data_IF_134802332567
#
_entry.id   IF_134802332567
#
_cell.length_a   1.000
_cell.length_b   1.000
_cell.length_c   1.000
_cell.angle_alpha   90.00
_cell.angle_beta   90.00
_cell.angle_gamma   90.00
#
_symmetry.space_group_name_H-M   'P 1'
#
loop_
_entity.id
_entity.type
_entity.pdbx_description
1 polymer ?
#
# COMPACT_ATOMS: atom_id res chain seq x y z
N UNK A 1 41.05 5.17 -101.88
CA UNK A 1 42.34 4.15 -101.85
C UNK A 1 44.05 4.51 -100.32
N UNK A 2 43.83 3.89 -99.95
CA UNK A 2 45.40 3.78 -98.69
C UNK A 2 45.35 4.55 -98.13
N UNK A 3 45.33 4.54 -96.35
CA UNK A 3 46.86 4.29 -95.56
C UNK A 3 47.21 5.77 -95.17
N UNK A 4 47.71 6.09 -93.84
CA UNK A 4 47.69 5.67 -93.04
C UNK A 4 47.91 7.13 -92.03
N UNK A 5 48.14 6.92 -90.31
CA UNK A 5 48.73 7.46 -89.54
C UNK A 5 48.30 8.71 -89.34
N UNK A 6 48.12 9.39 -87.56
CA UNK A 6 48.76 9.15 -87.14
C UNK A 6 48.08 9.96 -85.73
N UNK A 7 47.97 9.38 -84.31
CA UNK A 7 48.23 10.20 -82.91
C UNK A 7 47.31 11.04 -82.27
N UNK A 8 46.35 10.57 -81.16
CA UNK A 8 46.06 11.55 -79.95
C UNK A 8 45.58 11.35 -78.93
N UNK A 9 45.31 10.93 -77.84
CA UNK A 9 46.32 10.71 -76.52
C UNK A 9 45.29 10.58 -75.57
N UNK A 10 45.77 9.49 -74.87
CA UNK A 10 45.28 8.62 -73.60
C UNK A 10 45.26 10.00 -72.01
N UNK A 11 43.91 9.98 -71.58
CA UNK A 11 43.60 10.78 -70.20
C UNK A 11 43.24 9.44 -69.39
N UNK A 12 43.71 9.07 -68.44
CA UNK A 12 43.51 7.81 -67.43
C UNK A 12 43.35 9.07 -66.40
N UNK A 13 41.98 8.95 -65.46
CA UNK A 13 41.54 9.71 -64.25
C UNK A 13 42.26 8.71 -63.51
N UNK A 14 42.89 9.61 -62.14
CA UNK A 14 43.57 9.00 -60.95
C UNK A 14 43.11 8.14 -59.92
N UNK A 15 43.84 7.45 -59.26
CA UNK A 15 42.81 6.68 -58.26
C UNK A 15 43.01 7.49 -57.33
N UNK A 16 41.73 8.02 -56.49
CA UNK A 16 41.74 9.05 -55.29
C UNK A 16 41.62 7.74 -54.23
N UNK A 17 42.58 8.08 -53.53
CA UNK A 17 42.72 7.35 -52.03
C UNK A 17 41.25 7.48 -51.27
N UNK A 18 40.60 6.49 -50.81
CA UNK A 18 39.76 5.88 -50.11
C UNK A 18 40.40 6.58 -48.77
N UNK A 19 39.67 7.32 -48.05
CA UNK A 19 40.16 7.97 -46.65
C UNK A 19 39.91 6.48 -45.68
N UNK A 20 41.18 6.39 -44.98
CA UNK A 20 40.91 5.21 -44.37
C UNK A 20 40.32 5.35 -42.85
N UNK A 21 39.21 4.67 -42.80
CA UNK A 21 38.16 4.66 -41.47
C UNK A 21 38.85 3.95 -40.37
N UNK A 22 39.22 5.40 -39.56
CA UNK A 22 39.69 5.20 -38.02
C UNK A 22 38.60 3.77 -36.88
N UNK A 23 38.42 2.56 -36.79
CA UNK A 23 37.90 1.60 -36.62
C UNK A 23 37.35 2.45 -35.01
N UNK A 24 38.90 3.05 -34.26
CA UNK A 24 38.44 3.29 -32.82
C UNK A 24 37.69 4.34 -32.55
N UNK A 25 37.27 5.16 -33.80
CA UNK A 25 36.27 6.31 -33.48
C UNK A 25 35.11 6.27 -33.68
N UNK A 26 34.72 4.40 -34.46
CA UNK A 26 33.36 4.03 -34.68
C UNK A 26 32.63 3.59 -33.79
N UNK A 27 33.71 3.28 -32.69
CA UNK A 27 33.32 2.23 -32.10
C UNK A 27 33.16 3.00 -30.19
N UNK A 28 33.60 4.16 -30.28
CA UNK A 28 33.52 5.46 -29.31
C UNK A 28 32.32 6.23 -29.67
N UNK A 29 31.94 6.37 -30.35
CA UNK A 29 30.61 6.64 -31.35
C UNK A 29 29.39 5.71 -31.01
N UNK A 30 29.40 4.05 -31.29
CA UNK A 30 28.25 3.26 -30.62
C UNK A 30 28.07 3.30 -29.19
N UNK A 31 29.19 3.13 -28.54
CA UNK A 31 29.11 3.07 -27.11
C UNK A 31 28.69 4.65 -26.67
N UNK A 32 29.09 5.62 -27.33
CA UNK A 32 28.30 6.96 -26.76
C UNK A 32 26.73 6.96 -27.04
N UNK A 33 26.10 6.46 -28.53
CA UNK A 33 24.66 6.74 -28.60
C UNK A 33 24.41 5.26 -27.91
N UNK A 34 24.69 4.28 -27.16
CA UNK A 34 23.86 3.60 -26.28
C UNK A 34 23.74 4.12 -24.66
N UNK A 35 24.99 4.71 -24.42
CA UNK A 35 24.38 5.64 -23.41
C UNK A 35 23.75 6.72 -23.43
N UNK A 36 23.62 7.51 -24.68
CA UNK A 36 22.48 8.50 -24.66
C UNK A 36 21.14 7.74 -24.94
N UNK A 37 20.98 7.00 -25.45
CA UNK A 37 19.46 6.32 -25.33
C UNK A 37 19.49 5.33 -23.96
N UNK A 38 19.90 5.04 -23.57
CA UNK A 38 19.66 4.79 -21.97
C UNK A 38 19.51 6.06 -20.71
N UNK A 39 20.76 7.08 -21.58
CA UNK A 39 20.71 7.91 -20.52
C UNK A 39 19.09 9.33 -20.88
N UNK A 40 18.79 8.93 -22.11
CA UNK A 40 17.41 9.88 -22.05
C UNK A 40 15.99 8.71 -21.94
N UNK A 41 16.00 7.67 -21.40
CA UNK A 41 15.27 6.94 -21.35
C UNK A 41 15.40 6.92 -19.42
N UNK A 42 16.48 6.93 -18.57
CA UNK A 42 16.80 7.53 -17.65
C UNK A 42 16.17 8.59 -17.04
N UNK A 43 16.80 9.61 -17.85
CA UNK A 43 15.90 11.10 -17.84
C UNK A 43 14.70 11.45 -17.64
N UNK A 44 13.94 10.84 -18.70
CA UNK A 44 12.52 10.95 -19.48
C UNK A 44 12.06 10.23 -18.08
N UNK A 45 12.61 8.95 -17.37
CA UNK A 45 12.38 8.06 -16.55
C UNK A 45 12.55 9.39 -15.08
N UNK A 46 13.48 9.81 -15.13
CA UNK A 46 13.81 10.98 -13.72
C UNK A 46 12.55 11.72 -13.52
N UNK A 47 12.75 12.77 -14.93
CA UNK A 47 11.34 13.55 -15.21
C UNK A 47 9.89 13.01 -14.68
N UNK A 48 10.09 11.71 -15.43
CA UNK A 48 8.25 11.09 -14.48
C UNK A 48 8.11 11.19 -12.80
N UNK A 49 9.62 10.43 -12.61
CA UNK A 49 9.73 10.44 -11.06
C UNK A 49 10.02 11.60 -10.34
N UNK A 50 10.40 12.83 -10.92
CA UNK A 50 10.49 14.38 -10.06
C UNK A 50 8.98 14.72 -9.98
N UNK A 51 8.03 14.53 -10.96
CA UNK A 51 6.62 14.88 -10.64
C UNK A 51 6.08 14.26 -9.36
N UNK A 52 6.65 13.26 -8.90
CA UNK A 52 6.26 12.38 -7.85
C UNK A 52 7.02 12.30 -6.78
N UNK A 53 7.21 13.03 -5.48
CA UNK A 53 7.61 13.31 -4.20
C UNK A 53 8.31 12.19 -3.78
N UNK A 54 7.32 11.12 -3.97
CA UNK A 54 7.68 9.81 -3.17
C UNK A 54 8.65 8.48 -3.62
N UNK A 55 9.12 9.16 -4.80
CA UNK A 55 9.98 8.34 -5.60
C UNK A 55 11.27 9.26 -5.59
N UNK A 56 11.11 10.46 -5.42
CA UNK A 56 12.46 11.58 -5.64
C UNK A 56 13.40 10.70 -4.68
N UNK A 57 13.73 10.36 -3.24
CA UNK A 57 14.55 10.03 -2.50
C UNK A 57 14.88 8.78 -2.66
N UNK A 58 14.66 7.59 -4.04
CA UNK A 58 14.98 6.39 -4.05
C UNK A 58 15.75 6.51 -5.38
N UNK A 59 15.13 7.21 -6.70
CA UNK A 59 16.02 7.53 -7.68
C UNK A 59 16.42 8.68 -8.51
N UNK A 60 16.38 9.68 -7.94
CA UNK A 60 16.92 11.26 -8.51
C UNK A 60 18.19 11.28 -7.57
N UNK A 61 18.30 11.46 -6.81
CA UNK A 61 19.86 11.93 -6.20
C UNK A 61 21.01 10.84 -7.34
N UNK A 62 21.10 9.50 -7.16
CA UNK A 62 21.77 8.64 -7.97
C UNK A 62 21.90 9.35 -9.53
N UNK A 63 20.65 10.00 -10.57
CA UNK A 63 20.33 9.62 -11.61
C UNK A 63 21.09 11.38 -11.80
N UNK A 64 21.06 12.42 -10.62
CA UNK A 64 21.30 14.13 -10.43
C UNK A 64 22.97 14.02 -10.54
N UNK A 65 23.47 13.09 -10.34
CA UNK A 65 24.71 13.23 -10.06
C UNK A 65 25.36 12.85 -11.70
N UNK A 66 24.71 12.09 -12.17
CA UNK A 66 25.11 11.21 -13.61
C UNK A 66 24.71 12.89 -14.54
N UNK A 67 23.47 12.95 -14.50
CA UNK A 67 23.30 14.29 -15.37
C UNK A 67 23.86 15.14 -15.43
N UNK A 68 24.68 15.89 -14.19
CA UNK A 68 25.55 17.20 -14.45
C UNK A 68 26.56 17.22 -14.80
N UNK A 69 27.41 15.71 -14.99
CA UNK A 69 28.37 15.55 -15.66
C UNK A 69 28.29 15.07 -16.88
N UNK A 70 27.51 14.61 -17.40
CA UNK A 70 26.73 14.50 -19.34
C UNK A 70 26.99 15.43 -19.94
N UNK A 71 26.07 16.31 -19.48
CA UNK A 71 25.12 17.14 -20.25
C UNK A 71 25.44 18.19 -21.03
N UNK A 72 26.91 18.75 -20.37
CA UNK A 72 27.62 20.05 -21.40
C UNK A 72 28.05 18.85 -22.58
N UNK A 73 28.51 17.79 -22.97
CA UNK A 73 29.34 17.07 -23.44
C UNK A 73 27.98 16.55 -24.89
N UNK A 74 26.75 16.59 -24.46
CA UNK A 74 25.60 16.21 -25.21
C UNK A 74 25.92 17.15 -26.12
N UNK A 75 25.13 18.35 -25.88
CA UNK A 75 24.69 19.57 -26.76
C UNK A 75 25.67 19.95 -27.67
N UNK A 76 27.45 19.81 -27.38
CA UNK A 76 27.75 19.78 -28.61
C UNK A 76 28.26 18.98 -29.77
N UNK A 77 27.66 17.94 -28.95
CA UNK A 77 28.05 16.64 -30.67
C UNK A 77 26.45 16.40 -31.11
N UNK A 78 25.42 16.43 -30.77
CA UNK A 78 23.87 16.89 -31.40
C UNK A 78 24.22 17.62 -32.67
N UNK A 79 24.66 19.21 -32.85
CA UNK A 79 24.92 19.66 -33.51
C UNK A 79 25.87 18.87 -34.34
N UNK A 80 26.55 18.03 -34.70
CA UNK A 80 27.55 17.05 -35.51
C UNK A 80 26.56 16.38 -35.90
N UNK A 81 25.44 16.28 -36.20
CA UNK A 81 24.66 14.78 -36.49
C UNK A 81 23.71 14.63 -37.67
N UNK A 82 23.47 16.59 -37.82
CA UNK A 82 22.41 16.50 -39.01
C UNK A 82 22.98 15.97 -40.51
N UNK A 83 23.75 15.03 -40.59
CA UNK A 83 24.70 14.78 -42.12
C UNK A 83 24.88 13.17 -42.06
N UNK A 84 24.08 12.36 -41.55
CA UNK A 84 24.09 10.78 -41.67
C UNK A 84 22.59 10.79 -42.53
N UNK A 85 23.19 10.09 -43.85
CA UNK A 85 22.12 9.41 -44.82
C UNK A 85 21.37 8.30 -44.57
N UNK A 86 20.29 7.81 -45.15
CA UNK A 86 19.20 6.88 -44.93
C UNK A 86 19.55 5.65 -45.44
N UNK A 87 20.74 5.09 -45.92
CA UNK A 87 20.81 3.95 -46.82
C UNK A 87 21.65 2.87 -46.18
N UNK A 88 22.47 3.28 -45.11
CA UNK A 88 22.87 2.19 -44.03
C UNK A 88 22.22 1.19 -43.51
N UNK A 89 22.01 -0.39 -44.43
CA UNK A 89 21.11 -1.45 -43.80
C UNK A 89 21.71 -1.86 -42.28
N UNK A 90 23.08 -2.14 -42.26
CA UNK A 90 23.24 -2.07 -40.73
C UNK A 90 23.21 -1.37 -39.49
N UNK A 91 22.86 -0.10 -39.89
CA UNK A 91 22.19 0.74 -38.62
C UNK A 91 20.55 0.38 -38.16
N UNK A 92 19.93 -0.35 -39.39
CA UNK A 92 18.82 -0.65 -39.18
C UNK A 92 18.90 -1.77 -38.27
N UNK A 93 20.01 -3.09 -38.19
CA UNK A 93 20.02 -4.11 -37.73
C UNK A 93 20.26 -3.97 -36.00
N UNK A 94 21.21 -2.78 -36.00
CA UNK A 94 21.49 -1.96 -34.72
C UNK A 94 20.63 -1.14 -34.13
N UNK A 95 19.51 -0.79 -34.58
CA UNK A 95 18.03 0.30 -33.87
C UNK A 95 17.43 -1.08 -33.24
N UNK A 96 17.60 -2.17 -34.15
CA UNK A 96 16.11 -3.24 -33.52
C UNK A 96 16.84 -3.90 -31.98
N UNK A 97 17.99 -4.09 -32.84
CA UNK A 97 18.99 -4.87 -31.29
C UNK A 97 18.65 -4.08 -29.52
N UNK A 98 18.98 -2.55 -30.15
CA UNK A 98 18.95 -2.18 -29.27
C UNK A 98 17.69 -1.60 -28.76
N UNK A 99 16.62 -1.36 -29.40
CA UNK A 99 14.80 -1.81 -28.96
C UNK A 99 14.43 -2.38 -28.08
N UNK A 100 15.07 -3.76 -28.59
CA UNK A 100 15.17 -5.34 -27.83
C UNK A 100 15.04 -5.58 -26.52
N UNK A 101 16.84 -4.61 -26.44
CA UNK A 101 17.37 -4.58 -25.15
C UNK A 101 17.00 -3.60 -23.99
N UNK A 102 16.58 -2.74 -24.81
CA UNK A 102 15.62 -1.35 -24.52
C UNK A 102 14.04 -2.30 -23.40
N UNK A 103 13.78 -2.79 -24.47
CA UNK A 103 12.24 -3.53 -24.20
C UNK A 103 12.23 -4.52 -22.90
N UNK A 104 13.51 -5.47 -23.07
CA UNK A 104 14.33 -6.56 -22.15
C UNK A 104 14.73 -5.95 -20.92
N UNK A 105 15.29 -4.88 -20.58
CA UNK A 105 15.62 -4.29 -19.72
C UNK A 105 14.60 -3.55 -18.92
N UNK A 106 13.39 -3.06 -19.55
CA UNK A 106 12.17 -2.76 -18.89
C UNK A 106 11.79 -3.61 -17.99
N UNK A 107 11.47 -4.62 -18.91
CA UNK A 107 10.72 -5.76 -18.56
C UNK A 107 11.37 -6.40 -16.93
N UNK A 108 12.51 -6.17 -17.09
CA UNK A 108 13.77 -6.88 -16.40
C UNK A 108 13.05 -5.62 -15.02
N UNK A 109 13.00 -4.75 -14.97
CA UNK A 109 12.90 -3.52 -14.00
C UNK A 109 11.60 -3.88 -13.37
N UNK A 110 10.69 -3.80 -14.20
CA UNK A 110 9.34 -4.23 -14.37
C UNK A 110 9.12 -5.89 -13.10
N UNK A 111 9.71 -6.62 -13.76
CA UNK A 111 9.68 -7.79 -13.11
C UNK A 111 10.50 -7.82 -11.29
N UNK A 112 11.47 -6.78 -11.44
CA UNK A 112 12.20 -6.85 -10.16
C UNK A 112 11.54 -5.94 -9.24
N UNK A 113 10.42 -4.99 -9.88
CA UNK A 113 9.32 -3.98 -8.77
C UNK A 113 8.10 -5.18 -8.72
N UNK A 114 7.82 -5.68 -9.62
CA UNK A 114 6.58 -6.60 -9.04
C UNK A 114 6.81 -7.43 -8.13
N UNK A 115 8.34 -8.17 -7.79
CA UNK A 115 8.77 -8.69 -6.85
C UNK A 115 8.57 -8.68 -5.70
N UNK A 116 9.51 -7.12 -5.49
CA UNK A 116 9.89 -6.54 -4.55
C UNK A 116 8.53 -5.73 -3.75
N UNK A 117 7.40 -5.43 -4.72
CA UNK A 117 5.82 -4.98 -4.15
C UNK A 117 5.29 -6.70 -3.82
N UNK A 118 5.63 -7.46 -4.23
CA UNK A 118 5.24 -8.81 -3.89
C UNK A 118 5.71 -9.35 -2.10
N UNK A 119 7.25 -9.13 -2.05
CA UNK A 119 7.27 -9.71 -1.09
C UNK A 119 6.55 -8.45 0.55
N UNK A 120 6.40 -7.17 0.08
CA UNK A 120 6.04 -6.27 0.61
C UNK A 120 4.56 -6.28 1.37
N UNK A 121 3.74 -7.41 0.29
CA UNK A 121 1.93 -7.98 0.54
C UNK A 121 2.15 -9.32 1.20
N UNK A 122 3.55 -9.51 1.46
CA UNK A 122 3.40 -10.95 2.42
C UNK A 122 3.36 -12.40 1.40
N UNK A 123 3.50 -11.97 0.28
CA UNK A 123 3.21 -13.16 -0.99
C UNK A 123 4.64 -13.80 -0.70
N UNK A 124 4.69 -15.61 -0.56
CA UNK A 124 5.50 -15.93 -1.16
C UNK A 124 5.40 -15.95 -2.73
N UNK A 125 6.73 -15.70 -3.66
CA UNK A 125 6.55 -15.24 -4.82
C UNK A 125 5.66 -15.50 -6.21
N UNK A 126 5.32 -17.11 -5.63
CA UNK A 126 4.55 -17.54 -6.67
C UNK A 126 2.89 -17.92 -6.76
N UNK A 127 2.24 -17.15 -5.09
CA UNK A 127 0.76 -16.59 -4.53
C UNK A 127 0.27 -15.57 -5.26
N UNK A 128 1.09 -14.33 -5.20
CA UNK A 128 0.29 -13.54 -5.47
C UNK A 128 -0.19 -12.95 -6.40
N UNK A 129 -1.44 -12.27 -6.41
CA UNK A 129 -2.35 -11.50 -7.18
C UNK A 129 -1.84 -10.21 -8.19
N UNK A 130 -1.47 -10.55 -9.21
CA UNK A 130 -0.58 -10.19 -10.04
C UNK A 130 -1.43 -8.58 -10.28
N UNK A 131 -2.64 -8.69 -10.42
CA UNK A 131 -3.76 -7.82 -10.07
C UNK A 131 -3.48 -6.30 -9.10
N UNK A 132 -3.39 -6.83 -8.12
CA UNK A 132 -3.29 -6.48 -6.98
C UNK A 132 -1.54 -5.36 -6.53
N UNK A 133 -0.63 -5.86 -7.59
CA UNK A 133 0.34 -5.58 -7.66
C UNK A 133 0.31 -4.35 -8.49
N UNK A 134 -0.03 -4.64 -9.81
CA UNK A 134 -0.58 -3.24 -10.67
C UNK A 134 -1.46 -2.19 -10.26
N UNK A 135 -2.35 -2.76 -8.97
CA UNK A 135 -3.37 -1.47 -8.74
C UNK A 135 -2.37 -0.99 -8.28
N UNK A 136 -1.33 -1.13 -7.49
CA UNK A 136 -0.30 -0.47 -6.81
C UNK A 136 0.13 0.75 -7.41
N UNK A 137 0.38 0.52 -8.65
CA UNK A 137 1.20 1.41 -9.70
C UNK A 137 -0.02 2.66 -10.26
N UNK A 138 -1.00 2.00 -10.13
CA UNK A 138 -1.87 3.46 -10.73
C UNK A 138 -1.50 4.71 -10.32
N UNK A 139 -1.92 5.41 -10.11
CA UNK A 139 -1.32 7.14 -9.98
C UNK A 139 -2.93 7.50 -9.70
N UNK A 140 -4.16 7.71 -10.68
CA UNK A 140 -5.41 7.55 -10.42
C UNK A 140 -5.87 7.09 -9.69
N UNK A 141 -5.74 5.86 -8.75
CA UNK A 141 -5.67 5.61 -7.34
C UNK A 141 -5.62 6.15 -6.42
N UNK A 142 -3.99 6.84 -5.73
CA UNK A 142 -3.48 7.28 -5.09
C UNK A 142 -4.36 9.18 -4.98
N UNK A 143 -4.70 9.36 -5.87
CA UNK A 143 -5.20 10.74 -6.18
C UNK A 143 -6.94 10.68 -5.64
N UNK A 144 -7.44 9.46 -6.24
CA UNK A 144 -8.47 8.74 -6.08
C UNK A 144 -8.86 8.66 -4.16
N UNK A 145 -7.66 8.48 -3.66
CA UNK A 145 -7.78 8.20 -2.13
C UNK A 145 -7.52 9.35 -1.49
N UNK A 146 -6.82 9.84 -2.25
CA UNK A 146 -6.37 11.51 -1.51
C UNK A 146 -7.34 12.68 -0.94
N UNK A 147 -8.62 12.32 -2.14
CA UNK A 147 -10.10 12.80 -2.08
C UNK A 147 -10.69 12.27 -1.11
N UNK A 148 -11.02 10.68 -1.29
CA UNK A 148 -11.87 10.20 -0.80
C UNK A 148 -11.39 10.37 0.97
N UNK A 149 -10.12 10.48 1.40
CA UNK A 149 -9.78 11.03 3.09
C UNK A 149 -10.10 12.01 2.71
N UNK A 150 -9.77 13.22 2.13
CA UNK A 150 -10.58 14.92 2.17
C UNK A 150 -11.94 14.53 2.76
N UNK A 151 -12.49 14.02 1.98
CA UNK A 151 -14.24 14.09 2.19
C UNK A 151 -14.58 12.82 3.57
N UNK A 152 -14.01 12.11 4.23
CA UNK A 152 -13.67 11.66 5.18
C UNK A 152 -13.13 13.04 6.06
N UNK A 153 -12.33 13.28 5.59
CA UNK A 153 -12.00 14.74 6.89
C UNK A 153 -13.15 15.14 7.62
N UNK A 154 -13.82 16.18 6.17
CA UNK A 154 -15.11 16.80 5.88
C UNK A 154 -16.19 16.21 6.92
N UNK A 155 -16.71 14.94 6.56
CA UNK A 155 -17.44 14.16 7.31
C UNK A 155 -17.33 13.95 9.13
N UNK A 156 -15.88 13.24 9.26
CA UNK A 156 -15.35 13.63 10.72
C UNK A 156 -15.82 15.04 11.11
N UNK A 157 -15.17 16.21 10.67
CA UNK A 157 -15.45 17.31 11.11
C UNK A 157 -16.82 18.11 11.65
N UNK A 158 -17.45 17.50 10.65
CA UNK A 158 -18.89 17.54 10.74
C UNK A 158 -19.61 16.69 11.82
N UNK A 159 -19.06 15.77 12.20
CA UNK A 159 -19.69 14.49 13.01
C UNK A 159 -19.18 15.07 14.61
N UNK A 160 -18.08 15.92 14.46
CA UNK A 160 -16.90 16.56 15.96
C UNK A 160 -18.09 17.76 16.29
N UNK A 161 -18.63 18.52 14.94
CA UNK A 161 -19.11 19.55 15.82
C UNK A 161 -20.81 19.37 16.25
N UNK A 162 -21.58 18.10 15.68
CA UNK A 162 -22.16 17.75 16.13
C UNK A 162 -22.02 17.46 17.59
N UNK A 163 -21.13 16.38 17.94
CA UNK A 163 -21.02 15.99 19.26
C UNK A 163 -20.65 17.05 20.55
N UNK A 164 -19.67 18.16 19.76
CA UNK A 164 -19.78 19.56 20.60
C UNK A 164 -20.74 20.66 21.02
N UNK A 165 -21.66 20.76 19.95
CA UNK A 165 -22.56 21.20 20.42
C UNK A 165 -24.02 20.36 20.82
N UNK A 166 -23.57 19.22 21.29
CA UNK A 166 -24.50 18.10 22.19
C UNK A 166 -25.65 17.44 20.98
N UNK A 167 -25.61 17.55 20.14
CA UNK A 167 -26.67 17.21 19.16
C UNK A 167 -26.70 15.70 18.90
N UNK A 168 -25.44 15.08 19.32
CA UNK A 168 -25.58 13.63 19.36
C UNK A 168 -24.16 13.22 20.14
N UNK A 169 -25.09 12.22 21.07
CA UNK A 169 -23.78 11.40 22.24
C UNK A 169 -23.71 9.74 21.90
N UNK A 170 -22.64 9.55 23.08
CA UNK A 170 -22.56 8.31 23.06
C UNK A 170 -23.25 6.79 22.89
N UNK A 171 -25.02 7.58 23.69
CA UNK A 171 -25.84 6.92 24.10
C UNK A 171 -26.95 6.97 22.64
N UNK A 172 -26.99 7.96 22.20
CA UNK A 172 -28.14 8.29 21.15
C UNK A 172 -27.87 6.77 19.98
N UNK A 173 -29.20 6.36 19.64
CA UNK A 173 -28.48 5.92 18.08
C UNK A 173 -28.29 6.26 17.21
N UNK A 174 -28.66 8.11 17.04
CA UNK A 174 -28.00 8.35 15.81
C UNK A 174 -26.27 8.64 15.97
N UNK A 175 -25.89 8.73 16.53
CA UNK A 175 -24.53 8.68 16.95
C UNK A 175 -23.98 6.92 16.34
N UNK A 176 -24.42 5.92 16.63
CA UNK A 176 -24.08 4.45 15.99
C UNK A 176 -24.55 4.74 14.66
N UNK A 177 -25.28 5.73 13.92
CA UNK A 177 -25.80 5.48 12.69
C UNK A 177 -24.67 6.24 11.85
N UNK A 178 -24.21 7.49 12.60
CA UNK A 178 -22.88 8.60 12.01
C UNK A 178 -21.76 8.05 12.38
N UNK A 179 -21.49 6.82 12.76
CA UNK A 179 -20.37 6.13 13.35
C UNK A 179 -20.71 5.33 11.94
N UNK A 180 -21.83 4.57 11.49
CA UNK A 180 -21.57 3.76 10.00
C UNK A 180 -21.43 4.01 8.95
N UNK A 181 -21.81 5.40 8.75
CA UNK A 181 -21.58 6.22 7.70
C UNK A 181 -20.27 6.28 7.50
N UNK A 182 -19.19 6.71 8.30
CA UNK A 182 -17.94 6.66 8.76
C UNK A 182 -17.22 5.84 8.10
N UNK A 183 -17.54 4.41 8.75
CA UNK A 183 -17.38 3.17 8.43
C UNK A 183 -17.49 3.09 6.68
N UNK A 184 -18.40 3.08 6.38
CA UNK A 184 -19.16 2.62 4.84
C UNK A 184 -17.73 3.79 4.16
N UNK A 185 -17.54 4.95 4.12
CA UNK A 185 -16.33 5.70 3.69
C UNK A 185 -15.28 5.06 4.12
N UNK A 186 -14.70 5.09 5.45
CA UNK A 186 -13.70 4.15 5.27
C UNK A 186 -13.54 2.69 4.63
N UNK A 187 -14.28 1.66 3.90
CA UNK A 187 -14.53 0.86 3.81
C UNK A 187 -14.64 1.03 2.07
N UNK A 188 -14.64 2.31 1.20
CA UNK A 188 -14.64 3.02 0.46
C UNK A 188 -13.32 2.86 -0.01
N UNK A 189 -12.65 3.82 1.35
CA UNK A 189 -11.14 4.23 0.60
C UNK A 189 -10.50 3.11 1.05
N UNK A 190 -10.70 1.96 1.83
CA UNK A 190 -9.61 0.76 2.05
C UNK A 190 -10.05 -0.08 0.81
N UNK A 191 -11.45 -0.70 0.04
CA UNK A 191 -11.62 -1.03 -1.24
C UNK A 191 -10.74 -0.18 -2.75
N UNK A 192 -11.26 1.30 -2.55
CA UNK A 192 -9.81 1.92 -3.46
C UNK A 192 -8.61 2.00 -3.66
N UNK A 193 -7.62 1.35 -1.90
CA UNK A 193 -6.67 1.20 -2.13
C UNK A 193 -6.25 -0.43 -2.18
N UNK A 194 -7.13 -1.14 -2.73
CA UNK A 194 -6.83 -2.85 -2.22
C UNK A 194 -7.30 -3.34 -4.06
N UNK A 195 -8.30 -2.80 -4.45
CA UNK A 195 -9.47 -2.68 -5.64
C UNK A 195 -10.02 -4.37 -5.02
N UNK A 196 -10.16 -4.82 -4.23
CA UNK A 196 -11.35 -5.51 -3.65
C UNK A 196 -12.28 -5.04 -2.54
N UNK A 197 -13.78 -5.83 -2.86
CA UNK A 197 -14.67 -5.79 -1.38
C UNK A 197 -13.70 -5.89 0.10
N UNK A 198 -14.21 -4.51 0.79
CA UNK A 198 -13.60 -4.88 1.86
C UNK A 198 -15.23 -4.58 2.96
N UNK A 199 -15.24 -5.24 4.15
CA UNK A 199 -16.08 -5.40 5.23
C UNK A 199 -15.06 -4.60 6.02
N UNK A 200 -15.68 -3.62 7.03
CA UNK A 200 -14.80 -2.76 7.60
C UNK A 200 -16.14 -2.76 9.47
N UNK A 201 -15.17 -2.96 10.30
CA UNK A 201 -16.03 -3.04 11.38
C UNK A 201 -15.11 -2.58 12.94
N UNK A 202 -16.09 -1.86 13.38
CA UNK A 202 -15.31 -1.17 15.01
C UNK A 202 -16.10 -2.63 16.10
N UNK A 203 -14.79 -2.89 16.95
CA UNK A 203 -15.46 -3.31 18.38
C UNK A 203 -14.54 -2.51 19.15
N UNK A 204 -15.31 -2.50 20.35
CA UNK A 204 -15.02 -1.17 21.10
C UNK A 204 -15.16 -1.99 22.44
N UNK A 205 -13.97 -1.97 23.67
CA UNK A 205 -14.22 -2.44 24.97
C UNK A 205 -15.18 -2.05 26.06
N UNK A 206 -15.45 -2.82 25.87
CA UNK A 206 -16.91 -3.28 27.24
C UNK A 206 -16.45 -3.66 28.10
N UNK A 207 -16.65 -3.06 29.64
CA UNK A 207 -16.10 -3.19 30.49
C UNK A 207 -17.64 -4.15 31.39
N UNK A 208 -17.77 -4.72 32.53
CA UNK A 208 -18.62 -5.28 32.59
C UNK A 208 -18.38 -4.34 34.40
N UNK A 209 -19.75 -3.73 34.57
CA UNK A 209 -19.48 -3.32 36.04
C UNK A 209 -20.89 -3.99 36.46
N UNK A 210 -20.78 -4.44 37.72
CA UNK A 210 -21.83 -5.27 38.24
C UNK A 210 -23.20 -4.91 38.63
N UNK A 211 -23.57 -3.76 38.22
CA UNK A 211 -24.55 -3.00 37.89
C UNK A 211 -24.99 -2.89 36.60
N UNK A 212 -26.14 -3.29 35.57
CA UNK A 212 -26.26 -3.53 34.33
C UNK A 212 -25.92 -2.29 33.44
N UNK A 213 -25.24 -1.47 33.43
CA UNK A 213 -25.05 -0.68 33.05
C UNK A 213 -23.60 -0.97 32.76
N UNK A 214 -23.39 -1.62 31.32
CA UNK A 214 -21.81 -1.65 30.71
C UNK A 214 -21.52 -0.15 30.47
N UNK A 215 -20.49 0.48 31.19
CA UNK A 215 -19.69 1.64 31.18
C UNK A 215 -18.52 1.46 30.01
N UNK A 216 -18.73 2.35 28.71
CA UNK A 216 -18.22 2.28 27.57
C UNK A 216 -16.29 2.89 28.30
N UNK A 217 -15.42 1.70 28.40
CA UNK A 217 -13.90 2.99 28.62
C UNK A 217 -13.47 3.44 29.72
N UNK A 218 -14.49 2.97 30.62
CA UNK A 218 -13.96 2.72 32.21
C UNK A 218 -13.79 1.71 32.87
N UNK A 219 -12.02 1.52 33.09
CA UNK A 219 -11.63 0.04 34.16
C UNK A 219 -10.28 -0.14 32.90
N UNK A 220 -10.01 -1.38 34.11
CA UNK A 220 -8.83 -1.86 33.58
C UNK A 220 -8.71 -2.56 32.14
N UNK A 221 -8.13 -2.82 31.25
CA UNK A 221 -8.06 -2.85 29.82
C UNK A 221 -8.16 -4.71 30.22
N UNK A 222 -7.14 -4.88 31.06
CA UNK A 222 -7.42 -7.05 31.46
C UNK A 222 -8.46 -7.44 31.76
N UNK A 223 -9.17 -6.84 31.88
CA UNK A 223 -10.84 -7.25 32.59
C UNK A 223 -12.31 -6.56 31.39
N UNK A 224 -11.56 -5.97 30.26
CA UNK A 224 -12.33 -5.71 29.25
C UNK A 224 -12.38 -6.66 28.16
N UNK A 225 -13.71 -6.46 27.82
CA UNK A 225 -14.11 -7.38 26.03
C UNK A 225 -14.40 -6.38 25.30
N UNK A 226 -14.03 -7.04 24.10
CA UNK A 226 -14.14 -6.54 22.53
C UNK A 226 -15.61 -7.07 21.91
N UNK A 227 -16.62 -5.85 22.00
CA UNK A 227 -17.81 -6.32 21.56
C UNK A 227 -17.95 -5.05 20.30
N UNK A 228 -18.90 -6.03 19.44
CA UNK A 228 -19.17 -5.42 17.93
C UNK A 228 -19.67 -3.94 18.16
N UNK A 229 -19.39 -3.09 18.25
CA UNK A 229 -20.03 -1.88 17.43
C UNK A 229 -21.08 -1.36 16.93
N UNK A 230 -20.39 -1.05 15.57
CA UNK A 230 -20.92 -1.06 14.16
C UNK A 230 -19.86 -1.69 13.31
N UNK A 231 -20.99 -1.99 12.39
CA UNK A 231 -19.96 -2.85 11.26
C UNK A 231 -20.78 -2.37 10.14
N UNK A 232 -19.68 -1.80 8.83
CA UNK A 232 -20.22 -1.97 7.32
C UNK A 232 -19.75 -3.01 6.80
N UNK A 233 -20.75 -3.99 6.32
CA UNK A 233 -20.13 -4.86 5.25
C UNK A 233 -20.05 -4.45 3.57
N UNK A 234 -19.09 -4.78 2.99
CA UNK A 234 -18.67 -4.66 1.87
C UNK A 234 -19.95 -4.21 0.91
N UNK A 235 -20.07 -3.77 -0.11
CA UNK A 235 -20.97 -3.67 -1.27
C UNK A 235 -21.49 -5.07 -1.36
N UNK A 236 -20.43 -5.62 -2.33
CA UNK A 236 -20.24 -7.07 -2.33
C UNK A 236 -21.25 -8.12 -1.33
N UNK A 237 -21.05 -8.16 -0.16
CA UNK A 237 -21.71 -8.63 0.84
C UNK A 237 -22.96 -8.14 1.04
N UNK A 238 -23.20 -6.72 1.00
CA UNK A 238 -24.86 -6.36 1.33
C UNK A 238 -25.73 -7.16 0.27
N UNK A 239 -24.85 -7.16 -1.40
CA UNK A 239 -26.14 -7.36 -2.39
C UNK A 239 -26.05 -8.95 -2.28
N UNK A 240 -25.20 -9.63 -1.86
CA UNK A 240 -25.26 -11.35 -1.18
C UNK A 240 -26.62 -11.37 -0.18
N UNK A 241 -26.14 -10.92 0.92
CA UNK A 241 -26.88 -10.83 2.18
C UNK A 241 -28.57 -10.29 2.11
N UNK A 242 -28.78 -9.34 1.06
CA UNK A 242 -30.05 -9.13 0.16
C UNK A 242 -31.06 -9.83 -0.43
N UNK A 243 -29.81 -10.86 -1.45
CA UNK A 243 -30.26 -12.32 -2.18
C UNK A 243 -30.50 -13.19 -1.58
N UNK A 244 -29.67 -13.64 -0.49
CA UNK A 244 -29.78 -14.85 0.13
C UNK A 244 -29.90 -14.72 2.14
N UNK A 245 -30.49 -13.86 2.62
CA UNK A 245 -30.99 -13.48 3.76
C UNK A 245 -29.69 -13.91 4.37
N UNK A 246 -28.71 -14.82 4.62
CA UNK A 246 -27.57 -14.82 5.45
C UNK A 246 -27.00 -13.34 6.15
N UNK A 247 -27.36 -12.80 7.01
CA UNK A 247 -26.90 -11.82 7.30
C UNK A 247 -26.53 -12.31 8.70
N UNK A 248 -25.62 -13.10 9.14
CA UNK A 248 -24.77 -13.96 10.35
C UNK A 248 -23.56 -13.47 10.58
N UNK A 249 -22.88 -12.35 10.34
CA UNK A 249 -21.62 -11.96 10.77
C UNK A 249 -21.23 -10.96 11.94
N UNK A 250 -20.77 -11.68 13.14
CA UNK A 250 -19.77 -11.44 14.09
C UNK A 250 -20.37 -10.27 15.46
N UNK A 251 -21.82 -10.16 15.77
CA UNK A 251 -21.93 -9.92 17.07
C UNK A 251 -21.07 -10.64 17.93
N UNK A 252 -20.48 -11.52 18.06
CA UNK A 252 -19.49 -11.99 18.82
C UNK A 252 -18.95 -11.24 19.81
N UNK A 253 -18.68 -11.36 20.69
CA UNK A 253 -17.68 -10.41 22.02
C UNK A 253 -16.71 -11.73 22.21
N UNK A 254 -15.63 -10.87 22.30
CA UNK A 254 -14.03 -11.45 22.19
C UNK A 254 -13.35 -11.17 23.70
N UNK A 255 -12.72 -12.12 24.26
CA UNK A 255 -11.96 -11.70 25.34
C UNK A 255 -10.43 -11.32 25.21
N UNK A 256 -9.72 -10.49 26.25
CA UNK A 256 -8.16 -9.64 25.35
C UNK A 256 -7.60 -10.95 26.33
N UNK A 257 -7.10 -10.79 25.71
CA UNK A 257 -5.73 -11.98 26.53
C UNK A 257 -4.13 -11.10 26.13
N UNK A 258 -3.57 -10.66 27.15
CA UNK A 258 -2.28 -9.79 27.28
C UNK A 258 -1.41 -10.94 27.73
N UNK A 259 0.28 -10.58 27.49
CA UNK A 259 1.71 -11.58 28.16
C UNK A 259 1.63 -12.15 26.94
N UNK A 260 2.75 -12.52 27.57
CA UNK A 260 3.92 -14.41 26.94
C UNK A 260 3.11 -14.94 26.51
N UNK A 261 1.52 -14.99 27.18
CA UNK A 261 0.10 -16.01 26.53
C UNK A 261 -0.18 -15.91 24.88
N UNK A 262 0.06 -14.88 24.20
CA UNK A 262 -0.34 -14.90 23.04
C UNK A 262 0.45 -15.09 21.71
N UNK A 263 0.96 -16.27 22.15
CA UNK A 263 1.05 -17.16 21.41
C UNK A 263 -0.26 -17.81 20.54
N UNK A 264 -0.59 -18.48 19.01
CA UNK A 264 -1.40 -19.05 19.10
C UNK A 264 -2.04 -20.34 19.37
N UNK A 265 -0.75 -20.82 19.05
CA UNK A 265 -0.82 -22.42 20.24
C UNK A 265 -0.89 -22.57 21.59
N UNK A 266 -0.50 -21.38 22.33
CA UNK A 266 -0.84 -21.78 24.03
C UNK A 266 -2.17 -21.12 23.95
N UNK A 267 -2.47 -20.36 23.30
CA UNK A 267 -4.10 -19.77 22.98
C UNK A 267 -4.88 -20.57 22.52
N UNK A 268 -4.97 -21.73 21.89
CA UNK A 268 -5.87 -22.79 21.38
C UNK A 268 -5.39 -24.01 22.35
N UNK A 269 -4.66 -24.00 23.13
CA UNK A 269 -5.01 -25.28 24.27
C UNK A 269 -5.89 -24.78 25.39
N UNK A 270 -5.23 -23.15 25.64
CA UNK A 270 -6.66 -22.66 26.68
C UNK A 270 -8.08 -22.69 26.47
N UNK A 271 -8.30 -22.60 25.24
CA UNK A 271 -9.45 -22.21 24.65
C UNK A 271 -10.20 -23.11 23.64
N UNK A 272 -10.11 -24.15 23.17
CA UNK A 272 -10.51 -24.82 22.53
C UNK A 272 -12.01 -24.63 22.10
N UNK A 273 -12.10 -24.72 20.29
CA UNK A 273 -12.87 -24.54 19.56
C UNK A 273 -14.36 -25.19 20.08
N UNK A 274 -14.82 -25.83 20.82
CA UNK A 274 -16.00 -26.72 21.31
C UNK A 274 -16.35 -26.12 22.91
N UNK A 275 -15.95 -25.02 23.50
CA UNK A 275 -15.99 -25.05 24.47
C UNK A 275 -17.38 -23.96 24.87
N UNK A 276 -18.15 -23.67 25.44
CA UNK A 276 -18.97 -22.16 25.65
C UNK A 276 -18.04 -21.12 26.80
N UNK A 277 -16.49 -21.42 26.08
CA UNK A 277 -16.05 -20.06 27.08
C UNK A 277 -16.28 -19.37 26.03
N UNK A 278 -14.82 -18.22 26.55
CA UNK A 278 -14.48 -17.09 25.71
C UNK A 278 -14.25 -17.66 24.31
N UNK A 279 -14.36 -16.16 23.56
CA UNK A 279 -13.92 -15.71 22.18
C UNK A 279 -12.69 -15.30 22.35
N UNK A 280 -11.49 -15.57 21.37
CA UNK A 280 -10.28 -14.75 21.27
C UNK A 280 -9.50 -15.23 19.77
N UNK A 281 -9.24 -13.67 19.28
CA UNK A 281 -8.58 -14.15 18.12
C UNK A 281 -7.45 -13.26 18.18
N UNK A 282 -6.18 -13.67 18.04
CA UNK A 282 -4.53 -13.52 18.33
C UNK A 282 -4.56 -12.30 17.32
N UNK A 283 -4.89 -11.73 16.51
CA UNK A 283 -4.91 -10.68 15.97
C UNK A 283 -5.34 -9.24 16.39
N UNK A 284 -6.43 -9.23 17.19
CA UNK A 284 -6.79 -8.52 18.56
C UNK A 284 -6.34 -8.39 19.51
N UNK A 285 -5.54 -9.31 19.79
CA UNK A 285 -4.56 -9.04 20.98
C UNK A 285 -3.32 -8.99 20.80
N UNK A 286 -2.85 -8.90 19.46
CA UNK A 286 -1.24 -8.77 18.74
C UNK A 286 -1.18 -7.67 19.16
N UNK A 287 -2.41 -6.21 18.46
CA UNK A 287 -2.31 -4.95 18.47
C UNK A 287 -2.46 -4.27 19.88
N UNK A 288 -2.48 -4.98 20.79
CA UNK A 288 -2.53 -4.38 22.53
C UNK A 288 -1.22 -4.75 23.07
N UNK A 289 -0.51 -5.32 22.12
CA UNK A 289 1.03 -5.42 22.61
C UNK A 289 1.94 -3.98 22.51
N UNK A 290 3.25 -4.50 23.09
CA UNK A 290 4.78 -3.13 22.95
C UNK A 290 4.92 -2.92 21.79
N UNK A 291 4.84 -4.03 20.43
CA UNK A 291 5.43 -3.84 19.04
C UNK A 291 4.88 -3.23 18.50
N UNK A 292 3.93 -3.67 17.96
CA UNK A 292 3.02 -2.83 16.57
C UNK A 292 1.51 -2.49 17.30
N UNK A 293 1.26 -1.67 17.18
CA UNK A 293 -0.23 -1.32 17.69
C UNK A 293 -1.66 -1.75 16.26
N UNK A 294 -1.10 -2.44 15.11
CA UNK A 294 -1.74 -2.61 14.16
C UNK A 294 -1.34 -3.52 13.78
N UNK A 295 -2.28 -4.94 13.08
CA UNK A 295 -1.75 -6.08 12.58
C UNK A 295 -2.06 -6.02 11.12
N UNK A 296 -1.27 -6.79 10.33
CA UNK A 296 -1.53 -6.96 8.76
C UNK A 296 -1.46 -8.48 8.33
N UNK A 297 -2.28 -9.52 7.97
CA UNK A 297 -2.22 -10.63 7.15
C UNK A 297 -2.73 -10.66 6.00
N UNK A 298 -2.29 -11.26 4.75
CA UNK A 298 -2.67 -11.27 3.36
C UNK A 298 -3.16 -12.74 3.20
N UNK A 299 -3.23 -13.57 4.06
CA UNK A 299 -3.50 -15.11 4.17
C UNK A 299 -3.79 -15.81 5.48
N UNK A 300 -5.04 -15.19 6.11
CA UNK A 300 -5.26 -15.90 7.39
C UNK A 300 -5.05 -17.66 7.36
N UNK A 301 -5.31 -17.60 6.50
CA UNK A 301 -5.27 -19.92 6.42
C UNK A 301 -3.91 -20.76 6.50
N UNK A 302 -2.95 -19.75 5.82
CA UNK A 302 -2.04 -19.88 5.95
C UNK A 302 -1.17 -19.16 7.16
N UNK A 303 -1.24 -17.87 7.94
CA UNK A 303 -1.06 -17.64 9.28
C UNK A 303 -1.18 -18.61 9.86
N UNK A 304 -2.60 -19.27 9.94
CA UNK A 304 -3.02 -20.25 11.15
C UNK A 304 -2.26 -21.21 11.01
N UNK A 305 -1.89 -22.14 9.74
CA UNK A 305 -0.85 -22.98 9.44
C UNK A 305 0.28 -22.91 10.07
N UNK A 306 1.48 -21.68 9.89
CA UNK A 306 2.22 -21.22 10.84
C UNK A 306 2.01 -21.05 12.28
N UNK A 307 1.23 -20.74 12.74
CA UNK A 307 1.28 -20.46 14.20
C UNK A 307 1.28 -19.33 14.59
N UNK A 308 0.73 -18.57 13.67
CA UNK A 308 0.89 -17.61 13.27
C UNK A 308 -0.17 -16.34 13.72
N UNK A 309 -1.55 -16.78 13.50
CA UNK A 309 -2.90 -16.51 13.31
C UNK A 309 -4.04 -17.62 14.23
N UNK A 310 -4.64 -17.69 14.98
CA UNK A 310 -5.82 -18.57 15.39
C UNK A 310 -6.79 -17.59 15.66
N UNK A 311 -7.96 -18.14 15.82
CA UNK A 311 -8.92 -17.58 16.35
C UNK A 311 -10.20 -18.92 16.66
N UNK A 312 -11.04 -18.88 17.54
CA UNK A 312 -12.27 -19.48 18.23
C UNK A 312 -13.46 -19.25 17.31
N UNK A 313 -13.54 -18.16 16.75
CA UNK A 313 -14.76 -17.25 16.15
C UNK A 313 -15.43 -18.66 15.23
N UNK A 314 -16.85 -18.33 15.39
CA UNK A 314 -17.64 -19.62 14.63
C UNK A 314 -16.96 -19.18 12.89
N UNK A 315 -16.92 -20.09 12.07
CA UNK A 315 -16.55 -19.67 10.74
C UNK A 315 -16.11 -18.86 10.01
N UNK A 316 -15.11 -18.13 10.76
CA UNK A 316 -14.25 -17.28 10.16
C UNK A 316 -13.31 -17.65 8.99
N UNK A 317 -12.79 -18.81 9.00
CA UNK A 317 -12.39 -19.44 7.50
C UNK A 317 -13.22 -19.03 6.45
N UNK A 318 -14.66 -19.31 6.43
CA UNK A 318 -15.39 -18.74 5.20
C UNK A 318 -15.55 -17.26 5.14
N UNK A 319 -15.30 -16.35 5.86
CA UNK A 319 -15.76 -14.93 5.90
C UNK A 319 -14.47 -14.30 5.73
N UNK A 320 -13.21 -14.41 6.30
CA UNK A 320 -11.86 -13.98 6.03
C UNK A 320 -11.15 -14.64 5.43
N UNK A 321 -10.22 -13.83 4.39
CA UNK A 321 -8.93 -14.66 4.00
C UNK A 321 -7.75 -13.33 3.88
N UNK A 322 -8.23 -12.04 4.43
CA UNK A 322 -6.93 -11.06 4.49
C UNK A 322 -7.83 -10.21 5.31
N UNK A 323 -6.92 -9.48 6.60
CA UNK A 323 -7.18 -8.77 7.87
C UNK A 323 -6.44 -7.67 7.83
N UNK A 324 -6.60 -6.45 8.29
CA UNK A 324 -5.87 -5.46 8.66
C UNK A 324 -7.08 -5.08 9.96
N UNK A 325 -5.94 -4.98 11.20
CA UNK A 325 -6.40 -4.25 12.73
C UNK A 325 -5.83 -3.11 12.91
N UNK A 326 -6.37 -2.78 13.43
CA UNK A 326 -5.77 -1.37 13.62
C UNK A 326 -6.46 -0.51 14.97
N UNK A 327 -5.23 -0.08 15.74
CA UNK A 327 -5.79 -0.04 17.56
C UNK A 327 -7.24 1.84 17.19
N UNK A 328 -7.73 1.83 17.78
CA UNK A 328 -8.50 2.98 17.90
C UNK A 328 -7.97 3.66 19.22
N UNK A 329 -6.93 4.61 19.02
CA UNK A 329 -6.32 5.23 20.01
C UNK A 329 -5.72 6.18 19.83
N UNK A 330 -5.04 6.85 20.74
CA UNK A 330 -4.32 8.38 20.19
C UNK A 330 -3.23 7.83 20.28
N UNK A 331 -1.85 8.52 19.48
CA UNK A 331 -0.65 8.54 18.96
C UNK A 331 0.24 7.40 20.43
N UNK A 332 0.72 6.41 19.89
CA UNK A 332 0.98 5.41 21.35
C UNK A 332 2.23 4.67 20.77
N UNK A 333 3.75 5.72 21.15
CA UNK A 333 4.92 5.15 20.95
C UNK A 333 5.08 3.66 20.88
N UNK A 334 6.46 3.19 20.11
CA UNK A 334 6.40 2.13 19.46
C UNK A 334 7.42 1.54 20.71
N UNK A 335 7.00 0.14 21.53
CA UNK A 335 7.65 -0.35 22.49
C UNK A 335 6.68 0.01 23.92
N UNK A 336 5.52 0.70 23.73
CA UNK A 336 4.65 1.00 24.89
C UNK A 336 3.39 -0.08 24.74
N UNK A 337 3.27 -0.67 25.85
CA UNK A 337 2.32 -1.33 25.64
C UNK A 337 0.73 -0.36 26.12
N UNK A 338 -0.16 -1.30 25.15
CA UNK A 338 -1.92 -0.66 25.50
C UNK A 338 -2.01 -0.25 26.77
N UNK A 339 -3.00 0.75 27.72
CA UNK A 339 -3.97 0.85 28.61
C UNK A 339 -2.90 0.77 29.94
N UNK A 340 -1.13 1.31 30.32
CA UNK A 340 -0.37 2.14 30.64
C UNK A 340 -0.77 3.35 31.21
N UNK A 341 -1.03 4.14 30.06
CA UNK A 341 -0.36 5.74 29.61
C UNK A 341 -1.43 6.20 28.79
N UNK A 342 -1.64 5.33 27.85
CA UNK A 342 -2.41 5.65 26.30
C UNK A 342 -3.86 5.36 26.63
N UNK A 343 -5.10 5.89 26.30
CA UNK A 343 -6.81 5.31 26.20
C UNK A 343 -6.71 4.83 24.91
N UNK A 344 -6.91 3.73 24.51
CA UNK A 344 -7.45 2.98 23.75
C UNK A 344 -9.05 3.09 23.75
N UNK A 345 -9.83 3.14 22.81
CA UNK A 345 -11.05 2.78 22.58
C UNK A 345 -11.68 1.58 22.48
N UNK A 346 -10.86 0.67 21.33
CA UNK A 346 -11.26 -0.44 20.86
C UNK A 346 -10.12 -0.57 19.27
N UNK A 347 -10.96 -1.64 18.58
CA UNK A 347 -9.73 -1.88 17.37
C UNK A 347 -10.75 -1.68 16.20
N UNK A 348 -10.50 -1.33 14.80
CA UNK A 348 -10.95 -0.93 13.63
C UNK A 348 -10.32 -2.18 12.94
N UNK A 349 -11.18 -2.82 12.30
CA UNK A 349 -10.65 -4.37 11.55
C UNK A 349 -11.20 -4.05 10.17
N UNK A 350 -10.35 -4.46 9.12
CA UNK A 350 -10.75 -4.03 7.68
C UNK A 350 -10.59 -5.74 7.40
N UNK A 351 -11.49 -6.04 6.55
CA UNK A 351 -11.26 -7.50 6.15
C UNK A 351 -11.91 -7.76 5.25
N UNK A 352 -11.25 -8.76 4.01
CA UNK A 352 -11.40 -8.93 2.49
C UNK A 352 -11.54 -10.46 2.26
N UNK A 353 -12.35 -11.07 1.72
CA UNK A 353 -12.23 -12.23 1.02
C UNK A 353 -11.27 -12.73 0.08
N UNK A 354 -10.48 -11.86 -0.11
CA UNK A 354 -9.42 -11.75 -1.44
C UNK A 354 -8.52 -11.86 0.02
N UNK A 355 -7.28 -12.83 -0.90
CA UNK A 355 -6.29 -13.17 -0.28
C UNK A 355 -4.74 -12.17 -1.35
N UNK A 356 -4.03 -11.65 -0.11
CA UNK A 356 -2.85 -10.78 -1.04
C UNK A 356 -2.77 -9.71 -0.85
N UNK A 357 -3.44 -8.79 -0.47
CA UNK A 357 -3.83 -7.64 -0.64
C UNK A 357 -3.47 -6.40 -0.04
N UNK A 358 -3.08 -6.29 1.42
CA UNK A 358 -3.39 -5.24 1.96
C UNK A 358 -1.57 -5.34 2.07
N UNK A 359 -0.76 -3.87 1.31
CA UNK A 359 0.34 -3.36 2.14
C UNK A 359 0.26 -3.30 3.35
N UNK A 360 1.54 -4.11 4.17
CA UNK A 360 1.74 -3.59 5.25
C UNK A 360 2.19 -1.83 5.38
N UNK A 361 2.75 -1.28 4.83
CA UNK A 361 2.84 -0.20 4.80
C UNK A 361 1.77 0.98 4.36
N UNK A 362 1.42 0.63 3.18
CA UNK A 362 0.09 1.90 3.17
C UNK A 362 -0.91 1.46 3.74
N UNK A 363 -1.22 0.34 4.38
CA UNK A 363 -1.95 -0.09 5.52
C UNK A 363 -2.17 1.05 6.55
N UNK A 364 -0.89 0.72 6.94
CA UNK A 364 -0.46 1.62 8.28
C UNK A 364 -0.46 3.28 8.13
N UNK A 365 -0.29 3.32 7.13
CA UNK A 365 -0.76 4.97 6.67
C UNK A 365 -1.92 5.25 6.80
N UNK A 366 -2.55 4.54 5.65
CA UNK A 366 -3.78 5.53 5.63
C UNK A 366 -5.23 4.74 6.30
N UNK A 367 -4.85 3.42 6.47
CA UNK A 367 -6.02 2.84 7.27
C UNK A 367 -5.65 3.14 9.25
N UNK A 368 -4.19 3.27 9.00
CA UNK A 368 -3.99 3.99 10.93
C UNK A 368 -4.63 5.35 11.01
N UNK A 369 -4.45 6.05 9.97
CA UNK A 369 -4.95 7.33 9.89
C UNK A 369 -6.51 7.65 10.13
N UNK A 370 -7.52 6.62 9.31
CA UNK A 370 -8.30 6.54 9.56
C UNK A 370 -8.84 6.03 11.07
N UNK A 371 -8.31 5.31 11.59
CA UNK A 371 -8.42 4.98 13.23
C UNK A 371 -8.20 5.42 13.93
N UNK A 372 -7.46 6.22 14.25
CA UNK A 372 -6.91 8.11 14.70
C UNK A 372 -7.79 8.79 14.94
N UNK A 373 -8.09 9.00 13.64
CA UNK A 373 -9.55 10.14 13.42
C UNK A 373 -10.95 9.54 13.95
N UNK A 374 -10.94 8.29 14.16
CA UNK A 374 -12.35 7.41 14.85
C UNK A 374 -11.90 7.79 16.12
N UNK A 375 -10.72 7.51 16.73
CA UNK A 375 -10.45 7.82 17.99
C UNK A 375 -11.03 9.30 18.15
N UNK A 376 -10.60 10.26 17.62
CA UNK A 376 -10.61 11.44 18.10
C UNK A 376 -12.42 12.01 18.28
N UNK A 377 -13.65 11.25 17.15
CA UNK A 377 -15.06 11.39 17.56
C UNK A 377 -15.34 10.23 18.89
N UNK A 378 -14.82 9.48 19.07
CA UNK A 378 -15.30 8.78 19.47
C UNK A 378 -14.52 9.24 21.69
N UNK A 379 -13.50 9.92 21.51
CA UNK A 379 -12.80 10.42 22.86
C UNK A 379 -14.14 11.68 23.26
N UNK A 380 -14.34 12.70 22.04
CA UNK A 380 -15.41 13.70 22.13
C UNK A 380 -16.91 13.23 22.66
N UNK A 381 -17.32 12.23 21.95
CA UNK A 381 -18.52 11.40 22.29
C UNK A 381 -18.52 11.19 23.35
N UNK A 382 -17.77 10.41 23.91
CA UNK A 382 -17.62 10.03 25.38
C UNK A 382 -16.79 11.37 26.73
N UNK A 383 -17.00 12.24 26.19
CA UNK A 383 -16.85 13.31 27.42
C UNK A 383 -15.33 13.33 27.81
N UNK A 384 -14.58 12.02 27.26
CA UNK A 384 -13.21 12.31 27.68
C UNK A 384 -12.14 13.23 27.84
N UNK A 385 -11.93 13.98 28.73
CA UNK A 385 -11.16 14.83 28.97
C UNK A 385 -9.67 14.81 27.75
N UNK A 386 -9.30 16.14 27.48
CA UNK A 386 -8.13 16.52 26.54
C UNK A 386 -7.34 16.28 27.50
N UNK A 387 -6.62 14.91 27.96
CA UNK A 387 -5.52 15.03 29.09
C UNK A 387 -4.61 16.53 29.12
N UNK A 388 -4.80 17.54 29.77
CA UNK A 388 -4.11 18.55 29.95
C UNK A 388 -2.06 17.86 29.78
N UNK A 389 -1.81 18.22 28.67
CA UNK A 389 -0.30 18.36 29.05
C UNK A 389 0.24 18.70 30.32
N UNK A 390 0.04 17.73 31.58
CA UNK A 390 1.16 17.85 32.79
C UNK A 390 2.38 18.24 32.40
N UNK A 391 3.04 18.85 32.11
CA UNK A 391 4.56 19.14 32.15
C UNK A 391 4.27 19.23 33.90
N UNK A 392 4.76 18.09 34.30
CA UNK A 392 5.13 18.16 35.92
C UNK A 392 6.89 18.46 35.53
N UNK A 393 7.06 20.18 35.66
CA UNK A 393 8.40 20.55 36.30
C UNK A 393 7.98 20.46 37.54
#
# INVERSE_FOLDING_TARGET
>A
MSKASSDSSEITPGLGKEPERDPGKYWLKRLFFILTGTFAFLVSLAELIEKWPVLRGFFIDPIRSWTDLLWPSWLDWLSDMEHISPHDTENFTIWHLLLITSIISSIIILINIIRSLSKELGGKAGKMDTSAVLYLLNPVMYYTVLQKIHEFQHDVSRTLLNIHYGKISLEDPSFREKVRELLFVCGDIAQTLIGRPVSVNIKLFSLKNDDNSSSLFKGKLSEAKLKTFVRAPSKAEYEDCMRNGESRRNIEEFEIVLGADNKPELLKKRYPDKSDAARVNTAYNQVLGPRDHFWVNNNLVEAEKESHFWSNSLDWRKYYKSMAVFIIAQNIPQGEPVGKTHRAMGILIFDSPATGRFSRRLAAIVLGYLAHRLHSVFRQAAKIPSDSIETKE
#
